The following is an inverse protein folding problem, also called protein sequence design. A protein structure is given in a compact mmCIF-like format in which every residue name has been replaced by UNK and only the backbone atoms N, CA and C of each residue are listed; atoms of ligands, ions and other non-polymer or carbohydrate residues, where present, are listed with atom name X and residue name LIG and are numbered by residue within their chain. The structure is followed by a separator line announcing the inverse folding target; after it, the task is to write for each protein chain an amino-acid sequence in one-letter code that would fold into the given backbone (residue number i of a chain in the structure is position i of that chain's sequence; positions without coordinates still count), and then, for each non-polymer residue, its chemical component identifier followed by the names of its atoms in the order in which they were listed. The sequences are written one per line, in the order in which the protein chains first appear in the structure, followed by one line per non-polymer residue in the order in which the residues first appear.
data_IF_384863476239
#
_entry.id   IF_384863476239
#
_cell.length_a   1.000
_cell.length_b   1.000
_cell.length_c   1.000
_cell.angle_alpha   90.00
_cell.angle_beta   90.00
_cell.angle_gamma   90.00
#
_symmetry.space_group_name_H-M   'P 1'
#
loop_
_entity.id
_entity.type
_entity.pdbx_description
1 polymer ?
#
# COMPACT_ATOMS: atom_id res chain seq x y z
N UNK A 1 11.27 -1.47 -33.18
CA UNK A 1 12.91 -0.73 -33.25
C UNK A 1 12.92 0.57 -31.98
N UNK A 2 13.52 1.16 -32.38
CA UNK A 2 13.48 2.72 -31.32
C UNK A 2 14.28 3.49 -32.02
N UNK A 3 13.53 4.96 -32.27
CA UNK A 3 14.58 6.10 -33.30
C UNK A 3 15.33 7.03 -31.96
N UNK A 4 16.49 7.14 -32.64
CA UNK A 4 17.35 8.32 -31.73
C UNK A 4 16.84 9.63 -32.23
N UNK A 5 16.13 10.62 -30.91
CA UNK A 5 15.79 11.78 -31.33
C UNK A 5 17.08 12.73 -32.01
N UNK A 6 18.16 12.51 -31.76
CA UNK A 6 19.42 13.41 -31.83
C UNK A 6 19.78 13.14 -33.19
N UNK A 7 20.22 12.26 -33.90
CA UNK A 7 20.47 12.19 -35.29
C UNK A 7 19.78 11.03 -36.18
N UNK A 8 18.22 11.18 -35.57
CA UNK A 8 16.94 10.19 -36.31
C UNK A 8 16.99 8.85 -36.80
N UNK A 9 18.29 8.33 -36.89
CA UNK A 9 18.31 7.43 -36.95
C UNK A 9 17.97 6.31 -36.55
N UNK A 10 17.16 5.30 -37.25
CA UNK A 10 16.07 4.17 -36.55
C UNK A 10 17.20 2.71 -36.35
N UNK A 11 17.10 2.48 -35.14
CA UNK A 11 17.93 1.54 -34.45
C UNK A 11 17.08 0.07 -34.04
N UNK A 12 17.85 -1.09 -34.16
CA UNK A 12 17.04 -2.40 -34.14
C UNK A 12 17.34 -2.70 -32.52
N UNK A 13 16.22 -2.71 -31.46
CA UNK A 13 15.87 -3.58 -30.63
C UNK A 13 16.00 -4.95 -30.90
N UNK A 14 16.92 -5.71 -30.01
CA UNK A 14 16.38 -7.17 -30.24
C UNK A 14 16.82 -7.74 -29.07
N UNK A 15 15.87 -8.60 -28.28
CA UNK A 15 15.62 -9.05 -26.86
C UNK A 15 16.95 -9.69 -26.94
N UNK A 16 17.64 -10.88 -27.77
CA UNK A 16 18.64 -11.22 -27.04
C UNK A 16 20.00 -10.37 -26.89
N UNK A 17 20.64 -9.20 -27.30
CA UNK A 17 21.42 -7.90 -27.52
C UNK A 17 20.93 -6.99 -26.34
N UNK A 18 19.79 -7.15 -25.78
CA UNK A 18 19.20 -5.67 -24.78
C UNK A 18 19.55 -4.87 -25.49
N UNK A 19 20.64 -3.38 -24.96
CA UNK A 19 20.65 -2.26 -25.19
C UNK A 19 22.03 -2.37 -25.55
N UNK A 20 22.99 -3.43 -25.77
CA UNK A 20 24.10 -3.60 -26.44
C UNK A 20 24.14 -2.49 -28.14
N UNK A 21 23.28 -2.86 -28.57
CA UNK A 21 23.02 -2.21 -30.26
C UNK A 21 22.40 -0.36 -29.80
N UNK A 22 21.80 -0.17 -28.80
CA UNK A 22 21.74 1.32 -28.47
C UNK A 22 23.11 2.09 -27.77
N UNK A 23 23.84 1.01 -27.26
CA UNK A 23 24.69 1.90 -26.24
C UNK A 23 26.11 1.78 -26.94
N UNK A 24 26.06 1.15 -28.34
CA UNK A 24 27.03 1.45 -29.59
C UNK A 24 27.04 2.59 -30.37
N UNK A 25 25.53 2.70 -30.66
CA UNK A 25 25.09 4.34 -31.10
C UNK A 25 25.43 5.69 -30.22
N UNK A 26 25.31 5.46 -29.23
CA UNK A 26 26.06 6.46 -28.00
C UNK A 26 26.89 7.68 -28.10
N UNK A 27 28.15 6.87 -28.65
CA UNK A 27 29.17 7.30 -29.33
C UNK A 27 29.26 8.14 -30.15
N UNK A 28 28.89 7.49 -31.40
CA UNK A 28 29.07 7.99 -32.85
C UNK A 28 28.03 9.29 -32.74
N UNK A 29 26.71 9.18 -32.06
CA UNK A 29 25.72 9.92 -32.11
C UNK A 29 26.32 11.29 -31.53
N UNK A 30 26.81 11.61 -30.82
CA UNK A 30 27.24 12.42 -29.46
C UNK A 30 28.38 13.33 -30.52
N UNK A 31 29.06 12.56 -31.10
CA UNK A 31 30.09 13.10 -31.89
C UNK A 31 29.55 14.12 -33.46
N UNK A 32 28.44 13.53 -33.71
CA UNK A 32 27.74 14.30 -34.94
C UNK A 32 26.87 15.48 -34.05
N UNK A 33 27.01 16.69 -34.39
CA UNK A 33 26.42 17.66 -34.22
C UNK A 33 26.35 18.30 -35.85
N UNK A 34 25.35 17.74 -36.43
CA UNK A 34 25.44 17.92 -38.00
C UNK A 34 24.27 19.68 -37.66
N UNK A 35 24.46 20.22 -38.28
CA UNK A 35 23.65 21.52 -38.24
C UNK A 35 22.50 21.41 -39.33
N UNK A 36 21.65 22.29 -39.13
CA UNK A 36 20.34 23.11 -39.94
C UNK A 36 18.85 22.11 -39.30
N UNK A 37 18.17 22.79 -39.10
CA UNK A 37 17.83 24.41 -39.20
C UNK A 37 17.16 24.79 -38.04
N UNK A 38 16.97 26.32 -37.88
CA UNK A 38 16.19 27.38 -37.25
C UNK A 38 14.44 27.21 -36.96
N UNK A 39 14.52 27.13 -35.93
CA UNK A 39 13.76 28.78 -35.59
C UNK A 39 13.82 29.48 -33.83
N UNK A 40 13.65 30.28 -33.81
CA UNK A 40 13.32 30.90 -32.15
C UNK A 40 12.17 31.26 -31.73
N UNK A 41 11.99 30.43 -30.40
CA UNK A 41 11.82 31.03 -29.55
C UNK A 41 11.52 31.07 -28.30
N UNK A 42 11.89 31.63 -27.66
CA UNK A 42 12.48 31.38 -26.24
C UNK A 42 11.59 30.86 -25.09
N UNK A 43 11.68 29.71 -24.33
CA UNK A 43 10.88 29.44 -23.37
C UNK A 43 12.04 28.51 -22.49
N UNK A 44 12.56 28.83 -21.83
CA UNK A 44 13.16 28.69 -20.18
C UNK A 44 12.36 27.11 -19.72
N UNK A 45 12.69 26.23 -19.82
CA UNK A 45 12.18 24.68 -19.56
C UNK A 45 13.65 23.78 -18.84
N UNK A 46 14.09 24.25 -17.91
CA UNK A 46 15.20 23.67 -17.28
C UNK A 46 14.87 22.23 -16.75
N UNK A 47 14.10 20.89 -18.02
CA UNK A 47 13.90 19.53 -17.91
C UNK A 47 15.11 19.36 -17.52
N UNK A 48 15.71 18.99 -16.26
CA UNK A 48 16.54 18.68 -15.32
C UNK A 48 16.10 17.12 -15.65
N UNK A 49 16.74 16.51 -16.35
CA UNK A 49 16.45 15.23 -16.68
C UNK A 49 16.93 14.35 -15.58
N UNK A 50 16.18 13.59 -14.48
CA UNK A 50 15.62 12.65 -13.77
C UNK A 50 17.08 11.19 -14.17
N UNK A 51 17.83 11.50 -13.32
CA UNK A 51 18.84 10.22 -13.44
C UNK A 51 18.06 8.77 -12.78
N UNK A 52 18.37 7.83 -13.76
CA UNK A 52 17.72 6.33 -13.90
C UNK A 52 17.83 5.90 -13.04
N UNK A 53 18.51 6.45 -11.59
CA UNK A 53 19.13 5.62 -10.43
C UNK A 53 17.81 5.71 -9.59
N UNK A 54 17.10 6.61 -9.93
CA UNK A 54 15.92 7.03 -9.10
C UNK A 54 14.59 6.16 -8.27
N UNK A 55 14.96 4.76 -9.02
CA UNK A 55 13.96 3.54 -8.93
C UNK A 55 14.16 3.12 -8.15
N UNK A 56 15.14 3.30 -6.59
CA UNK A 56 15.60 2.32 -5.82
C UNK A 56 16.03 3.57 -4.63
N UNK A 57 15.34 4.46 -4.64
CA UNK A 57 15.58 5.43 -3.22
C UNK A 57 14.61 5.05 -2.02
N UNK A 58 14.46 4.18 -1.37
CA UNK A 58 13.81 3.46 0.00
C UNK A 58 13.56 4.47 1.06
N UNK A 59 13.76 5.56 0.69
CA UNK A 59 13.96 6.43 1.62
C UNK A 59 13.19 7.97 1.35
N UNK A 60 11.91 8.38 0.49
CA UNK A 60 10.93 9.07 0.64
C UNK A 60 9.94 8.53 1.10
N UNK A 61 9.69 9.34 2.54
CA UNK A 61 8.71 8.98 3.34
C UNK A 61 7.83 10.16 2.38
N UNK A 62 7.18 9.11 2.48
CA UNK A 62 6.04 9.78 0.81
C UNK A 62 5.07 10.32 2.20
N UNK A 63 4.39 11.67 2.30
CA UNK A 63 3.69 12.38 3.28
C UNK A 63 2.29 12.21 2.35
N UNK A 64 1.24 11.13 2.90
CA UNK A 64 0.04 11.22 2.43
C UNK A 64 -0.51 12.17 1.73
N UNK A 65 -1.04 12.48 0.66
CA UNK A 65 -1.76 13.73 -0.34
C UNK A 65 -2.72 13.75 0.84
N UNK A 66 -2.69 15.09 1.14
CA UNK A 66 -3.85 16.11 2.03
C UNK A 66 -5.18 15.27 1.36
N UNK A 67 -5.80 15.13 0.03
CA UNK A 67 -6.59 14.88 -0.52
C UNK A 67 -7.30 13.19 -0.12
N UNK A 68 -6.49 12.38 -0.29
CA UNK A 68 -6.34 11.30 0.94
C UNK A 68 -6.94 11.17 2.32
N UNK A 69 -6.48 12.02 3.11
CA UNK A 69 -6.16 12.12 4.78
C UNK A 69 -7.66 13.06 4.84
N UNK A 70 -7.87 13.75 4.06
CA UNK A 70 -9.34 14.50 4.15
C UNK A 70 -10.26 13.62 4.04
N UNK A 71 -10.20 12.78 2.88
CA UNK A 71 -11.12 11.16 2.72
C UNK A 71 -11.11 10.64 3.59
N UNK A 72 -10.07 9.71 3.94
CA UNK A 72 -9.82 8.74 5.67
C UNK A 72 -10.54 9.45 6.69
N UNK A 73 -10.36 11.04 6.92
CA UNK A 73 -11.24 11.66 7.98
C UNK A 73 -12.44 11.62 8.16
N UNK A 74 -13.44 11.45 7.11
CA UNK A 74 -14.72 12.01 6.70
C UNK A 74 -15.13 10.21 6.62
N UNK A 75 -14.92 9.78 6.46
CA UNK A 75 -14.99 7.94 6.46
C UNK A 75 -14.84 7.71 7.86
N UNK A 76 -13.65 7.64 9.08
CA UNK A 76 -13.72 7.96 10.12
C UNK A 76 -14.77 8.53 10.63
N UNK A 77 -15.26 10.03 10.64
CA UNK A 77 -16.21 10.33 11.17
C UNK A 77 -17.46 9.65 11.08
N UNK A 78 -17.96 9.37 9.59
CA UNK A 78 -19.04 8.59 9.10
C UNK A 78 -19.03 7.09 9.95
N UNK A 79 -18.25 6.57 10.42
CA UNK A 79 -17.98 5.04 10.91
C UNK A 79 -18.60 5.30 12.03
N UNK A 80 -17.76 6.42 13.06
CA UNK A 80 -18.23 6.78 14.58
C UNK A 80 -19.77 6.66 14.67
N UNK A 81 -20.06 8.15 13.61
CA UNK A 81 -21.26 9.03 13.37
C UNK A 81 -22.43 7.66 13.87
N UNK A 82 -22.43 7.18 12.26
CA UNK A 82 -23.77 6.45 12.03
C UNK A 82 -23.69 4.94 12.33
N UNK A 83 -22.58 4.22 12.92
CA UNK A 83 -22.73 3.24 13.30
C UNK A 83 -22.15 3.06 14.98
N UNK A 84 -22.55 4.78 15.71
CA UNK A 84 -22.67 4.66 17.00
C UNK A 84 -21.76 4.09 17.93
N UNK A 85 -20.11 4.15 17.11
CA UNK A 85 -18.98 4.20 17.81
C UNK A 85 -18.60 4.90 18.73
N UNK A 86 -17.72 4.52 19.83
CA UNK A 86 -16.98 5.68 20.71
C UNK A 86 -15.89 6.24 19.52
N UNK A 87 -14.97 7.11 19.47
CA UNK A 87 -13.85 8.10 19.09
C UNK A 87 -12.49 7.08 19.48
N UNK A 88 -12.79 6.51 20.21
CA UNK A 88 -11.55 5.64 21.02
C UNK A 88 -11.34 4.62 19.65
N UNK A 89 -12.43 4.07 19.13
CA UNK A 89 -11.96 2.47 18.46
C UNK A 89 -11.55 2.97 17.12
N UNK A 90 -11.15 4.41 16.40
CA UNK A 90 -10.41 4.54 15.38
C UNK A 90 -8.87 4.35 15.99
N UNK A 91 -8.55 5.04 17.07
CA UNK A 91 -7.03 4.42 17.91
C UNK A 91 -7.17 3.34 18.33
N UNK A 92 -8.05 2.75 18.51
CA UNK A 92 -7.91 1.26 18.43
C UNK A 92 -6.43 0.62 17.69
N UNK A 93 -5.23 -0.85 18.86
CA UNK A 93 -4.68 -1.22 17.94
C UNK A 93 -5.22 -2.06 17.20
N UNK A 94 -6.18 -2.93 17.25
CA UNK A 94 -6.49 -4.29 16.58
C UNK A 94 -7.61 -3.50 15.57
N UNK A 95 -8.19 -2.14 15.29
CA UNK A 95 -8.55 -1.61 14.34
C UNK A 95 -7.50 -0.54 13.36
N UNK A 96 -6.72 -0.20 13.66
CA UNK A 96 -5.39 0.03 13.20
C UNK A 96 -4.89 -0.89 11.78
N UNK A 97 -4.58 -2.33 12.98
CA UNK A 97 -4.34 -3.75 12.27
C UNK A 97 -5.02 -4.11 10.90
N UNK A 98 -6.32 -4.64 10.89
CA UNK A 98 -7.53 -4.54 10.54
C UNK A 98 -7.37 -3.47 9.25
N UNK A 99 -7.33 -1.97 9.03
CA UNK A 99 -7.38 -1.34 8.41
C UNK A 99 -5.89 -1.70 7.59
N UNK A 100 -4.79 -1.80 8.12
CA UNK A 100 -3.55 -1.85 7.29
C UNK A 100 -3.74 -3.69 6.26
N UNK A 101 -4.40 -4.79 7.35
CA UNK A 101 -4.69 -5.78 6.29
C UNK A 101 -5.58 -5.36 5.36
N UNK A 102 -6.73 -4.34 5.17
CA UNK A 102 -7.72 -4.18 4.33
C UNK A 102 -6.54 -3.50 3.40
N UNK A 103 -5.80 -2.48 3.61
CA UNK A 103 -4.76 -1.99 2.48
C UNK A 103 -3.88 -2.94 1.66
N UNK A 104 -3.69 -3.35 2.51
CA UNK A 104 -2.61 -4.85 1.57
C UNK A 104 -3.42 -5.56 1.17
N UNK A 105 -4.93 -6.39 1.48
CA UNK A 105 -5.65 -6.72 0.21
C UNK A 105 -5.71 -5.69 -0.59
N UNK A 106 -6.41 -4.80 -0.60
CA UNK A 106 -6.18 -3.79 -1.90
C UNK A 106 -5.46 -3.63 -2.64
N UNK A 107 -4.08 -3.88 -2.63
CA UNK A 107 -3.15 -4.18 -3.47
C UNK A 107 -2.97 -5.13 -4.25
N UNK A 108 -3.75 -6.33 -4.06
CA UNK A 108 -3.60 -7.37 -4.71
C UNK A 108 -4.77 -7.24 -6.01
N UNK A 109 -5.62 -6.07 -5.59
CA UNK A 109 -6.76 -5.59 -7.11
C UNK A 109 -6.04 -5.28 -8.02
N UNK A 110 -6.54 -5.02 -9.33
CA UNK A 110 -6.40 -4.11 -9.99
C UNK A 110 -6.97 -2.99 -10.55
N UNK A 111 -6.41 -2.09 -10.29
CA UNK A 111 -7.21 -0.75 -10.54
C UNK A 111 -8.68 -0.42 -11.55
N UNK A 112 -8.46 -1.54 -12.21
CA UNK A 112 -9.25 -2.27 -12.91
C UNK A 112 -10.66 -3.20 -12.67
N UNK A 113 -10.49 -3.62 -11.21
CA UNK A 113 -11.03 -4.58 -11.17
C UNK A 113 -12.30 -4.28 -10.24
N UNK A 114 -13.45 -4.49 -10.30
CA UNK A 114 -14.62 -4.11 -9.83
C UNK A 114 -15.00 -5.20 -8.42
N UNK A 115 -14.19 -5.20 -7.75
CA UNK A 115 -14.14 -6.26 -6.22
C UNK A 115 -15.14 -5.47 -5.60
N UNK A 116 -16.63 -5.88 -5.10
CA UNK A 116 -17.23 -5.55 -3.96
C UNK A 116 -16.53 -5.58 -2.40
N UNK A 117 -16.72 -4.76 -1.77
CA UNK A 117 -16.11 -4.42 -0.36
C UNK A 117 -17.20 -5.26 0.27
N UNK A 118 -18.42 -6.08 -0.04
CA UNK A 118 -18.75 -7.12 1.06
C UNK A 118 -18.65 -8.21 0.34
N UNK A 119 -18.04 -8.16 -0.25
CA UNK A 119 -17.18 -9.94 -1.01
C UNK A 119 -15.67 -10.11 0.36
N UNK A 120 -15.51 -8.71 0.90
CA UNK A 120 -14.00 -8.67 1.13
C UNK A 120 -14.52 -9.32 2.83
N UNK A 121 -15.28 -8.32 3.28
CA UNK A 121 -15.69 -8.11 4.26
C UNK A 121 -16.46 -9.06 4.85
N UNK A 122 -16.02 -10.59 6.32
CA UNK A 122 -16.34 -11.52 6.25
C UNK A 122 -18.05 -11.28 6.84
N UNK A 123 -19.29 -12.33 6.82
CA UNK A 123 -20.57 -11.98 7.76
C UNK A 123 -20.04 -11.50 9.07
N UNK A 124 -21.12 -11.11 10.04
CA UNK A 124 -21.60 -11.34 11.52
C UNK A 124 -20.71 -12.90 11.82
N UNK A 125 -21.65 -13.66 11.50
CA UNK A 125 -21.81 -15.07 11.63
C UNK A 125 -20.08 -15.87 11.52
N UNK A 126 -19.76 -15.62 10.00
CA UNK A 126 -17.98 -16.27 10.17
C UNK A 126 -17.44 -15.23 11.10
N UNK A 127 -17.22 -14.44 11.46
CA UNK A 127 -16.96 -13.61 12.51
C UNK A 127 -17.05 -13.90 13.91
N UNK A 128 -18.01 -14.49 13.96
CA UNK A 128 -18.30 -15.19 15.45
C UNK A 128 -17.96 -16.88 15.51
N UNK A 129 -17.57 -17.59 14.03
CA UNK A 129 -17.76 -18.53 14.73
C UNK A 129 -16.10 -19.01 14.82
N UNK A 130 -15.31 -17.83 13.88
CA UNK A 130 -14.07 -17.95 13.69
C UNK A 130 -13.63 -17.49 15.49
N UNK A 131 -13.87 -16.41 15.95
CA UNK A 131 -13.96 -15.95 17.26
C UNK A 131 -14.25 -17.38 18.41
N UNK A 132 -15.08 -18.47 18.07
CA UNK A 132 -15.20 -19.69 18.97
C UNK A 132 -13.89 -20.51 18.82
N UNK A 133 -13.56 -20.27 17.27
CA UNK A 133 -12.27 -20.96 17.04
C UNK A 133 -11.09 -20.73 18.03
N UNK A 134 -10.92 -19.53 17.64
CA UNK A 134 -9.49 -18.69 18.04
C UNK A 134 -9.53 -18.93 20.22
N UNK A 135 -10.99 -19.21 20.53
CA UNK A 135 -11.06 -19.20 22.00
C UNK A 135 -11.01 -20.76 22.55
N UNK A 136 -11.09 -21.72 21.28
CA UNK A 136 -10.89 -22.48 21.86
C UNK A 136 -9.05 -23.44 21.54
N UNK A 137 -8.68 -22.55 20.60
CA UNK A 137 -7.34 -22.55 20.69
C UNK A 137 -6.73 -22.18 21.36
N UNK A 138 -6.72 -20.77 21.86
CA UNK A 138 -6.47 -19.95 22.99
C UNK A 138 -6.35 -20.90 24.21
N UNK A 139 -7.66 -21.88 24.48
CA UNK A 139 -7.89 -22.37 25.76
C UNK A 139 -7.33 -23.69 26.05
N UNK A 140 -7.05 -24.14 24.64
CA UNK A 140 -6.10 -25.59 24.35
C UNK A 140 -4.79 -24.99 25.15
N UNK A 141 -4.11 -24.55 24.35
CA UNK A 141 -3.02 -23.55 24.49
C UNK A 141 -2.32 -23.60 26.11
N UNK A 142 -3.57 -22.30 27.16
CA UNK A 142 -3.69 -22.11 28.23
C UNK A 142 -3.53 -23.62 29.05
N UNK A 143 -4.65 -24.64 28.84
CA UNK A 143 -4.60 -25.54 29.76
C UNK A 143 -3.36 -26.47 29.82
N UNK A 144 -2.78 -26.74 28.92
CA UNK A 144 -1.20 -26.77 28.84
C UNK A 144 -0.22 -26.46 29.69
N UNK A 145 -0.17 -25.10 29.94
CA UNK A 145 0.69 -24.11 30.77
C UNK A 145 0.34 -24.32 32.20
N UNK A 146 -1.23 -24.46 32.11
CA UNK A 146 -2.01 -24.43 33.78
C UNK A 146 -1.82 -25.63 34.35
N UNK A 147 -1.30 -26.87 33.69
CA UNK A 147 -0.97 -28.52 34.08
C UNK A 147 0.24 -28.45 34.82
N UNK A 148 0.97 -27.38 34.77
CA UNK A 148 2.76 -26.90 35.20
C UNK A 148 2.93 -26.14 36.31
N UNK A 149 1.27 -25.36 36.31
CA UNK A 149 1.68 -24.29 37.43
C UNK A 149 1.19 -24.87 39.03
N UNK A 150 1.96 -24.28 40.10
CA UNK A 150 2.03 -25.26 41.30
C UNK A 150 0.93 -24.62 42.01
N UNK A 151 0.60 -23.16 42.01
CA UNK A 151 -0.29 -22.54 43.00
C UNK A 151 -0.59 -21.42 42.25
N UNK A 152 -1.81 -21.06 42.33
CA UNK A 152 -2.93 -20.39 41.72
C UNK A 152 -3.12 -19.70 42.31
N UNK A 153 -3.98 -18.50 42.20
CA UNK A 153 -5.22 -18.00 42.82
C UNK A 153 -5.87 -17.28 42.13
N UNK A 154 -7.63 -17.42 42.49
CA UNK A 154 -8.63 -17.65 41.97
C UNK A 154 -9.43 -15.52 42.84
N UNK A 155 -9.26 -14.70 41.51
CA UNK A 155 -10.00 -13.81 41.71
C UNK A 155 -11.13 -13.52 41.41
N UNK A 156 -12.58 -13.94 42.37
CA UNK A 156 -13.70 -13.39 41.77
C UNK A 156 -14.18 -11.86 41.88
N UNK A 157 -14.77 -11.71 40.58
CA UNK A 157 -14.89 -9.96 40.62
C UNK A 157 -17.01 -10.07 40.21
N UNK A 158 -17.64 -9.90 41.47
CA UNK A 158 -18.89 -9.68 41.23
C UNK A 158 -19.31 -8.25 41.15
N UNK A 159 -20.07 -7.57 39.93
CA UNK A 159 -20.83 -6.87 39.83
C UNK A 159 -22.39 -6.69 39.58
N UNK A 160 -22.58 -6.15 40.37
CA UNK A 160 -24.40 -6.10 40.14
C UNK A 160 -25.03 -4.90 39.25
N UNK A 161 -25.16 -4.92 37.97
CA UNK A 161 -26.32 -3.92 37.23
C UNK A 161 -27.19 -4.00 37.97
N UNK A 162 -27.61 -2.53 38.41
CA UNK A 162 -29.07 -2.16 38.34
C UNK A 162 -29.89 -1.73 37.19
N UNK A 163 -30.53 -2.15 36.44
CA UNK A 163 -31.64 -1.45 35.21
C UNK A 163 -32.41 -0.54 36.13
N UNK A 164 -32.39 0.54 35.86
CA UNK A 164 -33.59 1.51 36.18
C UNK A 164 -34.14 1.70 34.89
#
# INVERSE_FOLDING_TARGET
MVCCKKCKQLLAYRSRDGTASLAKHKRPCQTTDHASDTDNTSVKHLVKQTQVAEYYSSKKSHSVPKTIREKVKIACTEFTALDSRAFETVTGVEFLKMVLSIFDAGRCFSPTSNVSVKEIIPSPITISRHIDQMYENKKSELRNLCLNVKSYCIIWDFWTERYS
#
